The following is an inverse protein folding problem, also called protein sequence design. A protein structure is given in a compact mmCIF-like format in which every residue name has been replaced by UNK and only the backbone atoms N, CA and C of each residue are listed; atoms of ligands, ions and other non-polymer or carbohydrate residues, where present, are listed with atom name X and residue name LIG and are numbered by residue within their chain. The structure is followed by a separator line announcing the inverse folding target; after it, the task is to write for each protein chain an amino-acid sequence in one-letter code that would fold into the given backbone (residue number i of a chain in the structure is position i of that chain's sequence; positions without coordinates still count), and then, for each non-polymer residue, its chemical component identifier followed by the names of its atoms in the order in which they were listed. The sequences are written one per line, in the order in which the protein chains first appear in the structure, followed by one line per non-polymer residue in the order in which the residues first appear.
data_IF_763153776496
#
_entry.id   IF_763153776496
#
_cell.length_a   1.000
_cell.length_b   1.000
_cell.length_c   1.000
_cell.angle_alpha   90.00
_cell.angle_beta   90.00
_cell.angle_gamma   90.00
#
_symmetry.space_group_name_H-M   'P 1'
#
loop_
_entity.id
_entity.type
_entity.pdbx_description
1 polymer ?
#
# COMPACT_ATOMS: atom_id res chain seq x y z
N UNK A 1 14.51 -18.09 26.86
CA UNK A 1 14.75 -16.68 26.23
C UNK A 1 16.19 -16.41 25.15
N UNK A 2 15.50 -16.28 24.22
CA UNK A 2 16.04 -16.08 22.93
C UNK A 2 16.37 -14.97 22.39
N UNK A 3 17.28 -14.10 22.38
CA UNK A 3 17.37 -12.53 22.24
C UNK A 3 17.01 -11.95 20.53
N UNK A 4 16.07 -11.62 20.37
CA UNK A 4 15.64 -11.06 19.25
C UNK A 4 16.88 -9.48 18.85
N UNK A 5 17.71 -9.92 18.09
CA UNK A 5 18.74 -8.93 17.76
C UNK A 5 18.05 -8.02 16.58
N UNK A 6 18.79 -6.64 16.80
CA UNK A 6 18.14 -5.69 15.96
C UNK A 6 18.51 -5.68 14.69
N UNK A 7 17.41 -5.81 13.96
CA UNK A 7 17.25 -6.26 12.68
C UNK A 7 18.06 -4.77 11.97
N UNK A 8 19.14 -4.94 11.72
CA UNK A 8 20.12 -3.82 10.70
C UNK A 8 20.04 -4.16 9.18
N UNK A 9 19.57 -3.62 8.34
CA UNK A 9 19.53 -3.86 6.58
C UNK A 9 20.65 -4.41 6.44
N UNK A 10 20.65 -5.79 5.54
CA UNK A 10 22.16 -6.01 5.01
C UNK A 10 23.06 -4.85 4.32
N UNK A 11 24.33 -4.43 4.66
CA UNK A 11 24.77 -3.60 3.91
C UNK A 11 25.27 -4.73 2.53
N UNK A 12 25.00 -3.67 1.21
CA UNK A 12 25.92 -4.23 -0.25
C UNK A 12 27.17 -4.61 0.34
N UNK A 13 27.62 -5.80 -0.33
CA UNK A 13 29.05 -6.13 -0.03
C UNK A 13 29.46 -5.62 -1.40
N UNK A 14 30.03 -4.46 -1.73
CA UNK A 14 30.96 -4.00 -2.31
C UNK A 14 31.82 -4.91 -3.02
N UNK A 15 31.58 -5.84 -3.97
CA UNK A 15 32.77 -6.89 -4.50
C UNK A 15 34.05 -5.75 -5.38
N UNK A 16 34.62 -5.51 -4.56
CA UNK A 16 35.97 -4.99 -5.49
C UNK A 16 37.13 -6.21 -5.59
N UNK A 17 36.92 -6.46 -6.34
CA UNK A 17 37.47 -6.98 -7.32
C UNK A 17 38.87 -6.53 -7.57
N UNK A 18 40.22 -7.11 -6.49
CA UNK A 18 41.29 -6.30 -6.15
C UNK A 18 42.11 -6.08 -7.71
N UNK A 19 42.93 -5.19 -6.94
CA UNK A 19 43.85 -4.33 -8.56
C UNK A 19 45.15 -3.64 -7.05
N UNK A 20 46.34 -4.03 -7.42
CA UNK A 20 47.28 -4.14 -6.60
C UNK A 20 47.69 -2.71 -5.71
N UNK A 21 48.33 -2.52 -4.74
CA UNK A 21 49.16 -1.26 -4.15
C UNK A 21 50.81 -1.42 -4.56
N UNK A 22 51.13 -0.05 -4.90
CA UNK A 22 52.14 -0.08 -4.04
C UNK A 22 52.38 1.24 -3.13
N UNK A 23 53.28 1.41 -2.16
CA UNK A 23 53.75 2.29 -0.82
C UNK A 23 54.14 3.72 -1.66
N UNK A 24 53.25 4.57 -0.73
CA UNK A 24 54.55 5.47 -0.16
C UNK A 24 54.24 6.61 0.87
N UNK A 25 54.80 5.99 2.08
CA UNK A 25 55.19 7.31 3.23
C UNK A 25 54.96 8.79 3.18
N UNK A 26 54.63 9.19 4.45
CA UNK A 26 54.74 10.34 5.38
C UNK A 26 54.01 11.54 5.70
N UNK A 27 53.84 11.71 6.95
CA UNK A 27 53.43 13.26 7.81
C UNK A 27 52.80 14.25 7.32
N UNK A 28 51.53 14.94 7.72
CA UNK A 28 52.15 16.42 8.46
C UNK A 28 50.72 16.31 9.74
N UNK A 29 50.29 16.55 10.67
CA UNK A 29 49.21 17.46 11.45
C UNK A 29 49.07 18.64 10.98
N UNK A 30 48.08 18.95 11.02
CA UNK A 30 47.25 20.38 11.30
C UNK A 30 46.00 20.03 12.12
N UNK A 31 45.51 20.79 13.17
CA UNK A 31 44.89 21.15 14.04
C UNK A 31 43.72 22.35 13.24
N UNK A 32 42.14 21.60 13.31
CA UNK A 32 41.46 22.69 13.28
C UNK A 32 40.01 21.96 13.88
N UNK A 33 39.69 22.81 14.43
CA UNK A 33 38.25 22.65 15.32
C UNK A 33 37.16 22.19 14.71
N UNK A 34 36.43 21.27 15.50
CA UNK A 34 34.99 20.63 15.94
C UNK A 34 33.94 21.83 15.23
N UNK A 35 33.27 21.29 13.85
CA UNK A 35 32.26 21.37 14.22
C UNK A 35 31.14 19.99 14.24
N UNK A 36 30.81 19.38 15.44
CA UNK A 36 29.35 18.48 15.19
C UNK A 36 28.30 19.01 14.43
N UNK A 37 28.49 18.88 13.56
CA UNK A 37 26.97 18.42 12.77
C UNK A 37 26.58 17.16 13.08
N UNK A 38 25.60 17.37 13.93
CA UNK A 38 24.78 16.13 14.21
C UNK A 38 24.25 14.97 13.32
N UNK A 39 24.78 13.89 13.86
CA UNK A 39 24.65 12.75 13.15
C UNK A 39 23.07 12.34 13.35
N UNK A 40 22.50 12.87 12.05
CA UNK A 40 21.02 12.48 12.28
C UNK A 40 20.42 11.07 12.10
N UNK A 41 20.21 10.47 13.41
CA UNK A 41 19.76 8.83 13.54
C UNK A 41 19.00 8.59 12.33
N UNK A 42 19.94 7.87 11.59
CA UNK A 42 19.54 6.96 10.77
C UNK A 42 17.84 5.94 11.65
N UNK A 43 16.65 6.40 10.95
CA UNK A 43 15.81 5.93 11.86
C UNK A 43 15.56 4.04 11.13
N UNK A 44 16.13 3.58 12.49
CA UNK A 44 16.13 1.77 12.18
C UNK A 44 15.03 1.53 12.99
N UNK A 45 13.69 0.50 11.73
CA UNK A 45 12.46 0.42 12.02
C UNK A 45 13.02 -0.68 13.15
N UNK A 46 11.53 -0.62 14.02
CA UNK A 46 11.73 -1.54 15.26
C UNK A 46 12.18 -3.13 14.93
N UNK A 47 12.66 -4.31 15.43
CA UNK A 47 12.27 -5.61 15.11
C UNK A 47 11.39 -5.70 15.27
N UNK A 48 10.55 -6.66 14.09
CA UNK A 48 8.87 -7.00 14.11
C UNK A 48 8.37 -7.68 15.25
N UNK A 49 7.34 -7.08 15.94
CA UNK A 49 6.68 -7.95 16.98
C UNK A 49 6.21 -9.07 17.15
N UNK A 50 5.68 -9.00 15.63
CA UNK A 50 5.15 -11.00 15.27
C UNK A 50 5.62 -10.83 13.97
N UNK A 51 6.30 -12.18 13.75
CA UNK A 51 6.79 -12.88 11.76
C UNK A 51 4.87 -13.02 11.52
N UNK A 52 4.76 -13.35 10.13
CA UNK A 52 3.53 -13.79 9.75
C UNK A 52 3.69 -15.73 10.41
N UNK A 53 1.68 -15.53 11.11
CA UNK A 53 1.74 -16.73 11.32
C UNK A 53 1.32 -16.64 12.99
N UNK A 54 0.73 -15.11 13.34
CA UNK A 54 0.34 -14.38 14.76
C UNK A 54 -1.36 -14.89 14.91
N UNK A 55 -2.01 -15.29 15.63
CA UNK A 55 -3.51 -15.04 15.72
C UNK A 55 -4.12 -14.48 15.27
N UNK A 56 -5.13 -14.88 14.97
CA UNK A 56 -6.29 -14.02 14.28
C UNK A 56 -7.44 -13.39 14.88
N UNK A 57 -7.76 -12.32 14.46
CA UNK A 57 -7.25 -10.82 14.02
C UNK A 57 -6.59 -10.52 14.92
N UNK A 58 -5.03 -10.37 14.11
CA UNK A 58 -4.21 -9.47 15.12
C UNK A 58 -4.47 -8.27 14.80
N UNK A 59 -3.90 -7.47 15.69
CA UNK A 59 -3.81 -5.76 15.87
C UNK A 59 -2.82 -5.24 16.45
N UNK A 60 -1.81 -3.36 15.64
CA UNK A 60 -0.75 -3.44 16.11
C UNK A 60 -1.16 -3.07 17.85
N UNK A 61 -0.26 -2.98 18.54
CA UNK A 61 -0.54 -2.23 20.18
C UNK A 61 0.45 -0.59 20.11
N UNK A 62 0.73 -0.53 19.18
CA UNK A 62 0.91 1.38 19.30
C UNK A 62 0.35 1.98 19.35
N UNK A 63 0.63 2.86 20.80
CA UNK A 63 -0.36 3.80 21.36
C UNK A 63 -0.30 5.06 20.68
N UNK A 64 0.26 5.24 19.04
CA UNK A 64 0.27 6.17 18.64
C UNK A 64 0.55 5.65 17.14
N UNK A 65 -0.38 6.44 16.45
CA UNK A 65 0.09 6.60 14.57
C UNK A 65 1.34 5.72 14.24
N UNK A 66 2.44 7.28 14.41
CA UNK A 66 3.84 6.42 13.77
C UNK A 66 4.37 5.40 14.57
N UNK A 67 4.09 4.96 15.64
CA UNK A 67 4.29 3.35 16.09
C UNK A 67 3.67 2.52 15.14
N UNK A 68 2.52 2.27 14.95
CA UNK A 68 1.82 1.50 14.17
C UNK A 68 2.15 1.35 12.74
N UNK A 69 2.48 2.91 12.42
CA UNK A 69 3.45 3.25 10.65
C UNK A 69 4.83 2.19 10.91
N UNK A 70 5.48 2.47 11.67
CA UNK A 70 7.02 1.53 12.02
C UNK A 70 6.75 0.05 12.43
N UNK A 71 5.78 -0.28 12.81
CA UNK A 71 5.74 -1.92 12.76
C UNK A 71 4.76 -2.53 11.43
N UNK A 72 4.36 -2.19 10.69
CA UNK A 72 3.61 -2.40 10.03
C UNK A 72 5.02 -2.15 8.93
N UNK A 73 5.48 -1.13 9.08
CA UNK A 73 6.96 -0.95 7.77
C UNK A 73 7.67 -2.48 8.21
N UNK A 74 8.52 -2.32 9.49
CA UNK A 74 9.17 -3.51 10.19
C UNK A 74 8.85 -5.23 9.71
N UNK A 75 7.03 -5.27 10.05
CA UNK A 75 6.85 -6.13 9.69
C UNK A 75 6.75 -6.65 7.68
N UNK A 76 6.68 -5.67 6.99
CA UNK A 76 6.38 -6.00 5.81
C UNK A 76 8.02 -6.39 4.77
N UNK A 77 9.34 -5.56 6.00
CA UNK A 77 10.62 -5.89 5.61
C UNK A 77 11.00 -7.33 6.15
N UNK A 78 10.68 -7.55 7.42
CA UNK A 78 10.90 -8.62 7.98
C UNK A 78 10.13 -9.98 6.87
N UNK A 79 8.96 -9.95 6.65
CA UNK A 79 8.69 -10.83 5.63
C UNK A 79 9.48 -10.57 4.39
N UNK A 80 10.07 -9.50 3.42
CA UNK A 80 10.44 -9.39 2.25
C UNK A 80 12.49 -9.96 2.92
N UNK A 81 13.01 -9.61 3.46
CA UNK A 81 14.14 -10.04 3.18
C UNK A 81 15.02 -10.80 4.28
N UNK A 82 13.84 -11.05 5.56
CA UNK A 82 14.62 -12.28 6.60
C UNK A 82 13.48 -13.10 6.92
N UNK A 83 12.58 -13.81 5.97
CA UNK A 83 11.53 -14.95 5.87
C UNK A 83 12.76 -15.83 5.65
N UNK A 84 12.14 -17.81 5.56
CA UNK A 84 12.50 -18.34 5.20
C UNK A 84 13.03 -18.93 4.11
N UNK A 85 13.10 -17.75 2.90
CA UNK A 85 13.90 -17.68 1.88
C UNK A 85 15.43 -17.68 1.78
N UNK A 86 15.66 -17.45 0.33
CA UNK A 86 16.99 -16.94 0.12
C UNK A 86 17.62 -15.24 -0.12
N UNK A 87 16.32 -14.95 0.03
CA UNK A 87 15.61 -12.83 0.35
C UNK A 87 15.82 -12.52 -0.94
N UNK A 88 15.10 -13.48 -1.90
CA UNK A 88 15.02 -12.68 -3.12
C UNK A 88 13.50 -12.72 -3.41
N UNK A 89 12.42 -13.48 -2.42
CA UNK A 89 11.16 -13.06 -2.44
C UNK A 89 10.26 -11.96 -2.43
N UNK A 90 9.37 -11.92 -3.16
CA UNK A 90 8.56 -10.47 -3.15
C UNK A 90 7.30 -10.94 -2.51
N UNK A 91 6.67 -9.72 -1.35
CA UNK A 91 6.18 -9.73 -0.64
C UNK A 91 4.68 -8.89 -1.03
N UNK A 92 3.70 -9.52 -1.12
CA UNK A 92 2.41 -8.88 -1.76
C UNK A 92 1.36 -8.71 -0.73
N UNK A 93 1.50 -7.32 0.29
CA UNK A 93 0.14 -7.14 1.12
C UNK A 93 -0.99 -6.67 0.59
N UNK A 94 -2.17 -7.11 0.86
CA UNK A 94 -3.08 -6.60 0.35
C UNK A 94 -3.95 -5.60 1.14
N UNK A 95 -4.21 -3.98 1.25
CA UNK A 95 -4.90 -3.36 2.14
C UNK A 95 -6.08 -2.79 1.61
N UNK A 96 -6.92 -3.45 2.48
CA UNK A 96 -8.50 -3.04 2.26
C UNK A 96 -9.11 -2.23 3.37
N UNK A 97 -10.33 -1.33 3.03
CA UNK A 97 -10.88 -0.24 4.04
C UNK A 97 -11.52 0.09 3.54
N UNK A 98 -12.97 0.91 4.00
CA UNK A 98 -14.21 0.96 3.19
C UNK A 98 -13.40 2.90 2.88
N UNK A 99 -14.35 3.41 1.69
CA UNK A 99 -13.85 4.88 1.54
C UNK A 99 -13.64 5.62 2.63
N UNK A 100 -13.14 6.82 2.47
CA UNK A 100 -12.70 7.85 3.60
C UNK A 100 -11.76 6.70 4.66
N UNK A 101 -11.82 5.73 4.59
CA UNK A 101 -10.69 5.06 6.21
C UNK A 101 -9.47 5.14 6.19
N UNK A 102 -8.68 5.88 5.09
CA UNK A 102 -7.49 6.42 5.27
C UNK A 102 -6.37 5.29 4.58
N UNK A 103 -6.85 4.05 4.08
CA UNK A 103 -6.12 3.15 3.26
C UNK A 103 -5.08 3.61 2.80
N UNK A 104 -5.11 4.31 1.23
CA UNK A 104 -4.08 5.17 0.46
C UNK A 104 -3.22 5.79 0.84
N UNK A 105 -3.79 6.19 2.10
CA UNK A 105 -2.81 7.30 3.30
C UNK A 105 -1.23 6.25 4.02
N UNK A 106 -2.44 5.19 4.65
CA UNK A 106 -1.21 3.84 4.90
C UNK A 106 -0.24 3.58 4.44
N UNK A 107 -1.27 3.03 3.09
CA UNK A 107 -0.24 2.73 1.91
C UNK A 107 1.47 3.55 2.14
N UNK A 108 0.69 4.41 1.43
CA UNK A 108 2.10 5.83 0.96
C UNK A 108 2.94 5.63 2.11
N UNK A 109 2.66 6.05 3.05
CA UNK A 109 3.46 5.94 4.76
C UNK A 109 4.19 5.14 5.03
N UNK A 110 3.56 3.34 4.94
CA UNK A 110 4.87 2.49 5.00
C UNK A 110 5.33 2.31 3.83
N UNK A 111 5.25 2.57 2.76
CA UNK A 111 6.07 2.58 1.65
C UNK A 111 7.07 3.76 1.80
N UNK A 112 6.77 4.75 1.87
CA UNK A 112 7.75 5.60 2.92
C UNK A 112 8.80 5.36 3.71
N UNK A 113 8.24 4.98 4.64
CA UNK A 113 9.40 4.33 5.91
C UNK A 113 10.22 3.20 5.26
N UNK A 114 9.54 1.85 4.50
CA UNK A 114 10.39 1.25 3.93
C UNK A 114 11.28 1.37 3.40
N UNK A 115 11.30 2.72 2.31
CA UNK A 115 11.97 2.44 1.15
C UNK A 115 13.15 3.84 1.98
N UNK A 116 12.33 4.33 3.02
CA UNK A 116 13.82 5.30 3.54
C UNK A 116 14.90 4.29 4.62
N UNK A 117 14.20 3.33 5.31
CA UNK A 117 14.95 2.44 6.07
C UNK A 117 15.71 1.28 5.26
N UNK A 118 15.45 1.08 4.03
CA UNK A 118 15.87 0.26 2.82
C UNK A 118 17.34 1.28 1.99
N UNK A 119 17.05 2.77 2.44
CA UNK A 119 17.80 3.85 1.36
C UNK A 119 17.44 3.14 -0.42
N UNK A 120 16.66 2.81 -0.55
CA UNK A 120 15.96 2.40 -2.51
C UNK A 120 14.89 2.31 -2.18
N UNK A 121 14.24 2.21 -3.31
CA UNK A 121 13.05 1.97 -3.81
C UNK A 121 12.69 0.84 -4.13
N UNK A 122 12.47 0.10 -3.22
CA UNK A 122 11.77 -1.17 -2.92
C UNK A 122 10.20 -1.66 -2.84
N UNK A 123 9.67 -1.09 -2.07
CA UNK A 123 8.53 -0.62 -2.11
C UNK A 123 7.74 0.18 -2.89
N UNK A 124 6.59 -0.54 -3.57
CA UNK A 124 5.46 0.25 -4.39
C UNK A 124 4.41 -0.06 -3.73
N UNK A 125 3.10 1.28 -4.19
CA UNK A 125 1.91 1.21 -4.07
C UNK A 125 1.11 0.32 -5.26
N UNK A 126 0.41 -0.17 -5.26
CA UNK A 126 -0.48 -0.68 -6.23
C UNK A 126 -1.75 -0.62 -6.23
N UNK A 127 -2.54 0.10 -6.67
CA UNK A 127 -3.50 0.96 -6.26
C UNK A 127 -5.01 0.57 -7.54
N UNK A 128 -6.18 -0.18 -6.28
CA UNK A 128 -7.31 -0.72 -7.28
C UNK A 128 -7.83 0.56 -7.97
N UNK A 129 -7.96 1.90 -7.26
CA UNK A 129 -8.65 2.24 -7.82
C UNK A 129 -8.46 3.11 -9.58
N UNK A 130 -7.05 2.84 -10.08
CA UNK A 130 -7.10 3.03 -11.64
C UNK A 130 -7.30 2.00 -12.54
N UNK A 131 -8.24 0.58 -11.59
CA UNK A 131 -9.07 -0.04 -12.77
C UNK A 131 -10.57 0.59 -12.76
N UNK A 132 -10.72 1.67 -12.82
CA UNK A 132 -12.00 2.12 -12.96
C UNK A 132 -12.32 1.85 -14.32
N UNK A 133 -13.65 1.90 -14.59
CA UNK A 133 -13.99 2.02 -15.99
C UNK A 133 -13.74 3.46 -16.36
N UNK A 134 -13.65 4.28 -17.40
CA UNK A 134 -13.14 5.54 -17.51
C UNK A 134 -14.65 6.37 -17.54
N UNK A 135 -14.48 7.25 -17.05
CA UNK A 135 -16.16 8.25 -17.45
C UNK A 135 -16.87 8.03 -19.01
N UNK A 136 -16.31 8.16 -19.72
CA UNK A 136 -16.67 7.67 -21.20
C UNK A 136 -17.08 6.50 -21.33
N UNK A 137 -16.60 5.20 -20.87
CA UNK A 137 -16.78 4.31 -20.97
C UNK A 137 -18.63 3.84 -20.65
N UNK A 138 -18.44 4.45 -19.10
CA UNK A 138 -19.60 4.46 -18.62
C UNK A 138 -20.78 5.51 -19.22
N UNK A 139 -21.03 6.49 -19.76
CA UNK A 139 -21.59 7.01 -20.41
C UNK A 139 -21.96 6.94 -21.19
N UNK A 140 -20.98 6.11 -22.32
CA UNK A 140 -21.45 5.86 -23.70
C UNK A 140 -21.75 4.47 -23.53
N UNK A 141 -22.01 3.66 -22.58
CA UNK A 141 -22.34 1.82 -22.06
C UNK A 141 -20.98 1.27 -23.22
N UNK A 142 -19.99 1.58 -22.91
CA UNK A 142 -19.44 0.62 -24.08
C UNK A 142 -19.38 -0.81 -24.21
N UNK A 143 -19.52 -1.01 -25.32
CA UNK A 143 -19.59 -2.40 -25.76
C UNK A 143 -21.00 -3.26 -24.82
N UNK A 144 -21.89 -2.31 -24.24
CA UNK A 144 -22.68 -2.31 -23.45
C UNK A 144 -22.09 -3.70 -22.01
N UNK A 145 -21.22 -2.45 -21.66
CA UNK A 145 -20.41 -3.04 -20.16
C UNK A 145 -21.54 -3.02 -19.12
N UNK A 146 -22.39 -2.44 -19.40
CA UNK A 146 -23.81 -1.91 -18.27
C UNK A 146 -25.30 -2.70 -18.69
N UNK A 147 -26.19 -3.06 -17.86
CA UNK A 147 -27.42 -2.95 -18.41
C UNK A 147 -28.20 -1.66 -18.01
N UNK A 148 -27.78 -0.85 -17.17
CA UNK A 148 -28.17 0.82 -17.10
C UNK A 148 -26.59 1.41 -16.69
N UNK A 149 -26.75 1.92 -18.14
CA UNK A 149 -25.21 3.01 -17.84
C UNK A 149 -25.30 4.28 -16.77
N UNK A 150 -27.00 4.92 -16.57
CA UNK A 150 -27.20 5.58 -15.43
C UNK A 150 -26.86 5.10 -14.09
N UNK A 151 -27.25 4.23 -13.86
CA UNK A 151 -26.91 3.96 -12.57
C UNK A 151 -25.21 3.61 -12.57
N UNK A 152 -24.75 2.90 -13.64
CA UNK A 152 -23.07 2.94 -13.52
C UNK A 152 -22.86 4.18 -13.48
N UNK A 153 -22.96 5.47 -13.90
CA UNK A 153 -22.38 6.54 -13.58
C UNK A 153 -22.81 6.97 -12.15
N UNK A 154 -24.53 7.04 -11.49
CA UNK A 154 -24.21 7.22 -10.26
C UNK A 154 -23.79 6.91 -9.39
N UNK A 155 -23.95 5.09 -9.57
CA UNK A 155 -22.60 4.15 -8.61
C UNK A 155 -21.43 4.31 -8.68
N UNK A 156 -20.44 5.16 -9.57
CA UNK A 156 -19.14 5.28 -9.83
C UNK A 156 -18.27 5.44 -8.35
N UNK A 157 -17.35 3.91 -8.70
CA UNK A 157 -16.99 3.61 -7.07
C UNK A 157 -17.39 2.24 -6.81
N UNK A 158 -18.79 1.78 -7.11
CA UNK A 158 -19.01 0.36 -6.84
C UNK A 158 -18.30 -0.85 -7.10
N UNK A 159 -18.49 -1.88 -6.65
CA UNK A 159 -17.21 -2.69 -7.07
C UNK A 159 -17.73 -3.51 -8.98
N UNK A 160 -18.82 -2.88 -9.34
CA UNK A 160 -19.22 -3.60 -11.06
C UNK A 160 -18.99 -2.24 -11.52
N UNK A 161 -18.02 -1.32 -11.18
CA UNK A 161 -17.52 0.04 -12.29
C UNK A 161 -16.59 0.03 -11.94
N UNK A 162 -15.40 -1.05 -11.99
CA UNK A 162 -14.10 -1.80 -11.72
C UNK A 162 -13.99 -2.63 -12.90
N UNK A 163 -13.05 -2.63 -13.91
CA UNK A 163 -12.34 -3.86 -14.20
C UNK A 163 -11.71 -4.65 -13.24
N UNK A 164 -12.48 -5.84 -12.66
CA UNK A 164 -12.00 -6.68 -11.37
C UNK A 164 -11.15 -7.42 -11.97
N UNK A 165 -11.21 -7.65 -13.70
CA UNK A 165 -10.71 -8.70 -13.79
C UNK A 165 -9.59 -8.51 -14.66
N UNK A 166 -9.18 -7.43 -14.98
CA UNK A 166 -8.18 -6.85 -15.23
C UNK A 166 -7.23 -6.68 -14.02
N UNK A 167 -7.78 -6.12 -13.03
CA UNK A 167 -6.84 -5.66 -11.59
C UNK A 167 -6.62 -7.20 -11.16
N UNK A 168 -7.38 -7.98 -10.99
CA UNK A 168 -6.58 -9.14 -10.14
C UNK A 168 -5.48 -9.80 -11.18
N UNK A 169 -5.94 -10.24 -12.50
CA UNK A 169 -5.14 -10.69 -13.63
C UNK A 169 -3.66 -9.80 -13.01
N UNK A 170 -3.53 -8.60 -13.51
CA UNK A 170 -2.34 -7.35 -13.41
C UNK A 170 -1.41 -7.79 -11.89
N UNK A 171 -2.35 -7.98 -10.51
CA UNK A 171 -1.89 -8.32 -9.61
C UNK A 171 -0.88 -10.25 -9.13
N UNK A 172 -1.75 -10.83 -9.65
CA UNK A 172 -1.48 -12.10 -10.35
C UNK A 172 -0.15 -11.75 -11.04
N UNK A 173 -0.23 -11.21 -12.04
CA UNK A 173 1.16 -11.33 -13.01
C UNK A 173 2.19 -10.58 -12.25
N UNK A 174 1.99 -9.36 -11.72
CA UNK A 174 2.80 -8.79 -11.03
C UNK A 174 3.74 -9.62 -10.13
N UNK A 175 3.33 -11.00 -9.45
CA UNK A 175 3.29 -11.74 -8.20
C UNK A 175 4.59 -12.86 -8.67
N UNK A 176 3.28 -13.37 -9.93
CA UNK A 176 4.04 -14.38 -10.83
C UNK A 176 5.35 -14.52 -11.44
N UNK A 177 5.75 -13.41 -11.96
CA UNK A 177 6.49 -12.17 -12.36
C UNK A 177 8.31 -12.10 -11.56
N UNK A 178 9.11 -13.62 -11.14
CA UNK A 178 10.11 -12.70 -10.77
C UNK A 178 11.37 -12.60 -11.27
N UNK A 179 11.11 -11.43 -11.52
CA UNK A 179 12.56 -10.34 -12.34
C UNK A 179 12.20 -10.29 -13.65
N UNK A 180 11.87 -10.75 -14.70
CA UNK A 180 12.54 -10.09 -15.62
C UNK A 180 12.08 -9.02 -16.65
N UNK A 181 10.64 -8.94 -16.08
CA UNK A 181 9.94 -7.45 -17.40
C UNK A 181 9.08 -6.80 -15.78
N UNK A 182 9.13 -5.51 -16.49
CA UNK A 182 8.41 -4.42 -15.64
C UNK A 182 6.90 -4.75 -16.05
N UNK A 183 5.99 -5.08 -14.93
CA UNK A 183 4.43 -4.68 -14.92
C UNK A 183 3.96 -3.12 -14.80
N UNK A 184 3.61 -3.22 -15.98
CA UNK A 184 2.56 -1.66 -15.91
C UNK A 184 1.11 -1.91 -15.35
N UNK A 185 0.67 -0.95 -14.50
CA UNK A 185 -0.44 -0.43 -14.21
C UNK A 185 -1.00 0.86 -14.57
N UNK A 186 -1.94 0.72 -14.22
CA UNK A 186 -3.13 2.11 -14.56
C UNK A 186 -2.47 2.77 -13.16
N UNK A 187 -2.67 4.10 -12.96
CA UNK A 187 -2.98 5.49 -11.94
C UNK A 187 -4.63 5.51 -11.84
N UNK A 188 -5.24 6.17 -10.51
CA UNK A 188 -6.75 7.25 -10.88
C UNK A 188 -6.19 8.41 -10.82
N UNK A 189 -5.94 9.30 -12.25
CA UNK A 189 -5.64 11.06 -11.52
C UNK A 189 -6.93 11.68 -11.52
N UNK A 190 -6.78 12.36 -10.18
CA UNK A 190 -7.82 12.98 -9.24
C UNK A 190 -7.72 14.81 -10.38
N UNK A 191 -7.01 14.25 -11.29
CA UNK A 191 -7.46 15.79 -11.71
C UNK A 191 -8.31 15.59 -12.39
N UNK A 192 -8.22 14.65 -13.83
CA UNK A 192 -9.19 14.27 -14.47
C UNK A 192 -10.53 13.40 -14.38
N UNK A 193 -10.33 13.01 -12.98
CA UNK A 193 -11.03 12.30 -11.99
C UNK A 193 -11.35 10.94 -13.61
N UNK A 194 -10.52 10.41 -13.93
CA UNK A 194 -10.85 8.98 -14.70
C UNK A 194 -9.07 8.43 -14.68
N UNK A 195 -8.92 6.90 -15.34
CA UNK A 195 -7.81 5.93 -15.17
C UNK A 195 -6.77 6.84 -16.10
N UNK A 196 -5.44 6.36 -15.98
CA UNK A 196 -4.31 6.95 -16.67
C UNK A 196 -3.22 5.58 -17.13
N UNK A 197 -3.54 5.07 -17.69
CA UNK A 197 -2.87 3.80 -18.34
C UNK A 197 -1.64 4.05 -18.55
N UNK A 198 -0.81 2.81 -18.23
CA UNK A 198 0.49 2.63 -17.37
C UNK A 198 1.33 3.80 -16.96
N UNK A 199 0.39 4.93 -15.88
CA UNK A 199 0.84 5.54 -15.24
C UNK A 199 2.13 4.64 -14.11
N UNK A 200 2.17 3.31 -13.49
CA UNK A 200 2.88 3.06 -12.51
C UNK A 200 3.49 1.49 -12.78
N UNK A 201 4.73 1.63 -12.43
CA UNK A 201 5.73 0.42 -13.15
C UNK A 201 6.17 -0.36 -11.86
N UNK A 202 5.88 -1.48 -11.38
CA UNK A 202 5.86 -2.30 -10.85
C UNK A 202 7.22 -3.30 -11.06
N UNK A 203 8.48 -2.54 -10.89
CA UNK A 203 9.84 -3.06 -11.32
C UNK A 203 10.07 -4.37 -10.58
N UNK A 204 11.36 -5.10 -11.49
CA UNK A 204 11.89 -6.50 -10.51
C UNK A 204 12.29 -5.94 -9.43
N UNK A 205 13.34 -4.44 -9.06
CA UNK A 205 13.40 -4.35 -7.35
C UNK A 205 12.34 -4.06 -7.17
N UNK A 206 11.22 -4.38 -6.69
CA UNK A 206 10.18 -3.69 -5.92
C UNK A 206 10.26 -4.84 -5.35
N UNK A 207 10.68 -5.39 -4.05
CA UNK A 207 10.45 -6.61 -3.27
C UNK A 207 9.23 -6.79 -2.23
N UNK A 208 8.73 -5.20 -2.39
CA UNK A 208 7.33 -4.99 -1.69
C UNK A 208 5.95 -4.71 -1.82
N UNK A 209 5.07 -5.48 -2.54
CA UNK A 209 3.88 -4.53 -3.08
C UNK A 209 2.79 -4.51 -2.25
N UNK A 210 2.05 -3.43 -2.10
CA UNK A 210 0.88 -2.54 -1.37
C UNK A 210 0.08 -2.64 -2.39
N UNK A 211 -1.03 -3.83 -2.47
CA UNK A 211 -2.19 -3.80 -3.29
C UNK A 211 -3.37 -3.29 -2.66
N UNK A 212 -3.71 -2.03 -2.52
CA UNK A 212 -4.39 -1.35 -1.88
C UNK A 212 -5.72 -1.08 -2.30
N UNK A 213 -7.13 -1.60 -1.76
CA UNK A 213 -8.17 -1.17 -2.40
C UNK A 213 -9.05 -1.42 -1.56
N UNK A 214 -10.76 -1.02 -2.35
CA UNK A 214 -11.74 -1.16 -1.00
C UNK A 214 -12.58 -2.81 -1.42
N UNK A 215 -12.02 -3.03 -2.69
CA UNK A 215 -12.39 -4.71 -2.77
C UNK A 215 -11.48 -5.28 -2.87
N UNK A 216 -10.12 -5.51 -2.55
CA UNK A 216 -9.31 -6.34 -1.92
C UNK A 216 -9.21 -7.73 -1.79
N UNK A 217 -10.59 -7.33 -0.49
CA UNK A 217 -10.63 -8.42 0.26
C UNK A 217 -12.29 -8.45 0.29
N UNK A 218 -12.81 -8.58 -1.07
CA UNK A 218 -14.24 -9.05 -1.15
C UNK A 218 -13.71 -10.42 -1.48
N UNK A 219 -15.20 -11.35 -0.90
CA UNK A 219 -15.55 -12.44 -0.67
C UNK A 219 -16.14 -13.61 -1.99
N UNK A 220 -16.42 -12.41 -3.17
CA UNK A 220 -16.78 -12.28 -4.34
C UNK A 220 -15.79 -12.55 -5.57
N UNK A 221 -16.27 -13.33 -6.27
CA UNK A 221 -15.28 -13.36 -8.03
C UNK A 221 -14.96 -11.94 -8.22
N UNK A 222 -14.44 -11.27 -9.34
CA UNK A 222 -12.80 -11.91 -9.04
C UNK A 222 -12.11 -11.44 -7.90
N UNK A 223 -12.83 -10.66 -7.00
CA UNK A 223 -12.14 -10.12 -5.85
C UNK A 223 -11.07 -11.35 -5.04
N UNK A 224 -12.32 -12.02 -4.83
CA UNK A 224 -11.82 -13.23 -4.02
C UNK A 224 -10.38 -14.26 -3.94
N UNK A 225 -9.95 -14.43 -5.84
CA UNK A 225 -9.23 -14.66 -6.40
C UNK A 225 -7.64 -14.28 -5.27
N UNK A 226 -7.49 -13.32 -5.12
CA UNK A 226 -6.56 -12.65 -4.08
C UNK A 226 -6.20 -13.33 -3.08
N UNK A 227 -7.01 -13.57 -2.04
CA UNK A 227 -7.02 -14.13 -0.69
C UNK A 227 -6.88 -15.30 -0.89
N UNK A 228 -8.14 -16.16 -1.82
CA UNK A 228 -8.26 -17.65 -1.92
C UNK A 228 -7.00 -18.29 -2.58
N UNK A 229 -6.47 -17.68 -3.56
CA UNK A 229 -5.57 -18.21 -4.26
C UNK A 229 -3.62 -18.29 -3.59
N UNK A 230 -3.53 -17.33 -2.61
CA UNK A 230 -2.44 -16.79 -1.89
C UNK A 230 -1.66 -16.32 -2.61
N UNK A 231 -2.65 -15.03 -3.15
CA UNK A 231 -2.13 -13.86 -4.40
C UNK A 231 -1.53 -13.07 -2.87
N UNK A 232 -2.18 -12.87 -1.98
CA UNK A 232 -1.66 -11.84 -0.99
C UNK A 232 -1.12 -12.12 0.09
N UNK A 233 0.40 -12.35 0.62
CA UNK A 233 1.19 -13.14 1.27
C UNK A 233 0.43 -12.51 2.85
N UNK A 234 -0.47 -11.61 3.21
CA UNK A 234 -0.82 -10.93 4.39
C UNK A 234 -1.90 -10.34 3.75
N UNK A 235 -2.92 -9.92 4.54
CA UNK A 235 -4.03 -8.99 4.34
C UNK A 235 -4.94 -7.98 5.54
N UNK A 236 -4.81 -6.90 5.31
CA UNK A 236 -4.89 -5.54 6.17
C UNK A 236 -6.33 -5.28 5.94
N UNK A 237 -6.90 -4.88 7.07
CA UNK A 237 -7.88 -3.95 6.56
C UNK A 237 -7.94 -2.76 7.63
N UNK A 238 -7.95 -1.30 7.23
CA UNK A 238 -8.06 -0.42 8.21
C UNK A 238 -9.53 -0.20 8.35
N UNK A 239 -9.64 -0.70 10.14
CA UNK A 239 -10.77 -0.59 10.61
C UNK A 239 -10.81 0.60 11.36
N UNK A 240 -12.40 1.58 10.88
CA UNK A 240 -12.73 2.41 11.60
C UNK A 240 -14.49 2.03 11.25
N UNK A 241 -15.41 2.90 12.05
CA UNK A 241 -16.90 2.88 12.08
C UNK A 241 -17.23 3.44 10.97
N UNK A 242 -17.69 2.89 9.84
CA UNK A 242 -18.26 3.24 8.26
C UNK A 242 -18.63 5.06 8.52
N UNK A 243 -19.57 5.31 9.54
CA UNK A 243 -19.97 6.67 10.29
C UNK A 243 -18.62 7.54 10.16
N UNK A 244 -17.92 7.39 10.93
CA UNK A 244 -16.41 8.35 10.88
C UNK A 244 -15.74 8.36 9.30
N UNK A 245 -15.89 7.25 8.77
CA UNK A 245 -15.13 7.30 7.43
C UNK A 245 -16.38 7.76 6.43
N UNK A 246 -17.02 7.93 6.54
CA UNK A 246 -18.23 8.40 5.73
C UNK A 246 -18.34 10.63 6.30
N UNK A 247 -18.06 10.51 7.71
CA UNK A 247 -17.67 11.86 8.05
C UNK A 247 -16.29 12.80 7.37
N UNK A 248 -15.40 11.95 7.28
CA UNK A 248 -14.64 11.83 6.23
C UNK A 248 -15.04 11.96 5.13
N UNK A 249 -15.32 11.10 3.94
CA UNK A 249 -15.65 11.33 2.74
C UNK A 249 -16.27 12.63 2.37
N UNK A 250 -17.42 12.83 3.37
CA UNK A 250 -18.41 14.06 2.74
C UNK A 250 -17.08 15.34 3.06
N UNK A 251 -16.37 15.49 4.09
CA UNK A 251 -15.49 16.67 4.18
C UNK A 251 -14.84 16.57 2.90
N UNK A 252 -13.77 15.32 2.32
CA UNK A 252 -13.54 15.56 1.05
C UNK A 252 -14.51 16.00 0.19
N UNK A 253 -15.53 15.61 -0.39
CA UNK A 253 -16.53 15.60 -0.96
C UNK A 253 -16.93 17.36 -1.29
N UNK A 254 -16.60 17.99 0.06
CA UNK A 254 -16.69 19.45 0.07
C UNK A 254 -15.39 20.38 -0.04
N UNK A 255 -14.29 19.63 0.11
CA UNK A 255 -12.74 20.42 -0.37
C UNK A 255 -12.80 20.33 -1.64
N UNK A 256 -13.63 19.28 -2.51
CA UNK A 256 -13.17 19.27 -4.02
C UNK A 256 -14.42 19.99 -4.11
N UNK A 257 -14.89 21.00 -3.70
CA UNK A 257 -16.26 21.88 -4.29
C UNK A 257 -17.62 21.60 -4.46
N UNK A 258 -17.77 20.41 -3.80
CA UNK A 258 -19.54 20.25 -3.65
C UNK A 258 -19.66 20.86 -2.50
N UNK A 259 -21.31 21.52 -2.81
CA UNK A 259 -22.01 22.10 -1.69
C UNK A 259 -21.94 20.83 -0.10
N UNK A 260 -22.55 21.52 1.06
CA UNK A 260 -22.82 20.52 2.39
C UNK A 260 -23.73 19.52 1.83
N UNK A 261 -24.29 19.98 1.29
CA UNK A 261 -26.34 19.06 1.35
C UNK A 261 -25.55 18.05 0.04
N UNK A 262 -24.79 18.47 -1.24
CA UNK A 262 -24.24 17.51 -2.21
C UNK A 262 -23.48 16.47 -1.60
N UNK A 263 -22.50 17.05 -1.14
CA UNK A 263 -21.30 15.81 -0.58
C UNK A 263 -22.18 14.56 0.71
N UNK A 264 -23.23 15.36 1.78
CA UNK A 264 -23.90 14.24 2.23
C UNK A 264 -24.86 13.53 1.57
N UNK A 265 -25.45 14.02 0.55
CA UNK A 265 -26.54 13.16 -0.63
C UNK A 265 -25.42 11.81 -0.98
N UNK A 266 -24.31 12.34 -1.86
CA UNK A 266 -23.20 11.65 -2.31
C UNK A 266 -22.84 10.53 -1.42
N UNK A 267 -22.71 11.26 -0.41
CA UNK A 267 -22.13 9.78 0.77
C UNK A 267 -22.64 9.00 1.10
N UNK A 268 -24.25 9.35 1.57
CA UNK A 268 -24.52 8.61 2.27
C UNK A 268 -25.67 7.30 0.72
N UNK A 269 -25.80 8.34 -0.15
CA UNK A 269 -26.44 6.97 -1.62
C UNK A 269 -25.73 6.13 -2.25
N UNK A 270 -24.11 6.46 -2.19
CA UNK A 270 -22.69 5.67 -2.74
C UNK A 270 -21.94 5.49 -2.06
N UNK A 271 -21.47 5.90 -1.54
CA UNK A 271 -20.17 5.93 -0.74
C UNK A 271 -19.99 4.88 0.91
N UNK A 272 -21.17 4.98 1.34
CA UNK A 272 -22.02 4.96 2.50
C UNK A 272 -22.20 3.14 2.03
N UNK A 273 -22.77 2.73 1.03
CA UNK A 273 -23.35 1.31 0.30
C UNK A 273 -22.31 0.82 0.36
N UNK A 274 -21.11 1.82 -0.43
CA UNK A 274 -19.89 0.52 -0.47
C UNK A 274 -18.76 0.97 0.43
N UNK A 275 -18.87 1.35 1.65
CA UNK A 275 -18.48 1.21 2.83
C UNK A 275 -18.41 0.26 3.86
N UNK A 276 -20.21 -0.15 3.56
CA UNK A 276 -20.89 -1.12 4.34
C UNK A 276 -20.97 -2.40 4.04
N UNK A 277 -20.42 -2.51 2.80
CA UNK A 277 -20.53 -4.02 2.17
C UNK A 277 -18.84 -4.05 2.19
N UNK A 278 -18.29 -3.22 2.57
CA UNK A 278 -16.41 -3.97 2.32
C UNK A 278 -16.51 -4.15 4.05
N UNK A 279 -17.01 -3.15 4.99
CA UNK A 279 -16.88 -3.25 6.24
C UNK A 279 -17.50 -4.30 6.86
N UNK A 280 -18.40 -5.06 6.41
CA UNK A 280 -19.20 -6.25 6.45
C UNK A 280 -18.03 -7.75 6.38
N UNK A 281 -16.93 -7.27 5.40
CA UNK A 281 -16.18 -8.41 5.14
C UNK A 281 -14.98 -8.29 5.86
N UNK A 282 -14.55 -7.17 6.57
CA UNK A 282 -13.21 -7.24 7.36
C UNK A 282 -12.48 -8.44 7.92
N UNK A 283 -13.48 -9.04 8.23
CA UNK A 283 -12.67 -10.45 8.95
C UNK A 283 -12.35 -11.31 8.19
N UNK A 284 -12.13 -10.97 6.86
CA UNK A 284 -11.39 -11.61 6.29
C UNK A 284 -9.70 -11.00 6.04
N UNK A 285 -9.33 -10.09 7.24
CA UNK A 285 -7.62 -9.84 6.70
C UNK A 285 -7.35 -10.34 8.32
N UNK A 286 -5.94 -10.19 8.08
CA UNK A 286 -5.16 -11.19 9.30
C UNK A 286 -4.61 -10.23 9.79
N UNK A 287 -5.36 -8.69 9.57
CA UNK A 287 -4.27 -7.59 10.28
C UNK A 287 -5.41 -6.64 10.27
N UNK A 288 -5.96 -6.16 11.72
CA UNK A 288 -6.87 -4.87 11.76
C UNK A 288 -5.71 -3.69 11.77
N UNK A 289 -6.01 -2.87 11.05
CA UNK A 289 -5.15 -1.77 11.20
C UNK A 289 -6.30 -0.44 12.24
N UNK A 290 -6.09 0.27 12.67
CA UNK A 290 -6.26 1.15 13.94
C UNK A 290 -6.49 2.55 12.55
N UNK A 291 -7.48 2.83 12.72
CA UNK A 291 -7.71 4.17 11.71
C UNK A 291 -7.16 5.31 12.45
N UNK A 292 -6.32 6.12 11.59
CA UNK A 292 -6.13 7.42 12.11
C UNK A 292 -6.53 8.79 11.46
N UNK A 293 -7.24 9.69 12.31
CA UNK A 293 -7.77 10.84 11.22
C UNK A 293 -6.28 11.69 11.00
N UNK A 294 -5.77 11.29 9.77
CA UNK A 294 -4.70 12.00 9.56
C UNK A 294 -5.15 13.30 8.57
N UNK A 295 -5.18 13.91 9.75
CA UNK A 295 -5.49 15.96 8.97
C UNK A 295 -4.33 15.90 8.36
N UNK A 296 -4.82 16.60 6.77
CA UNK A 296 -3.70 16.67 5.69
C UNK A 296 -2.71 17.40 6.44
N UNK A 297 -1.51 16.82 5.73
CA UNK A 297 -0.25 17.49 5.50
C UNK A 297 -0.31 18.08 3.97
#
# INVERSE_FOLDING_TARGET
MSSLATAAFPRAAVSSRGVRRPERNARRRVSGTSVSRGDGAASRLPPPRALPGVPFPWAPEGSTQDAVLDELAARVVAAAFFGDGDGDARVFVGIAGSPGSGKSTLARFVRDRVNAAAKDDVCVVFPMDGFHYSMNDLLTNKDGLFPDAEIAVKRRGSPFTFDAEAFTARVKKAKAEGSSEDVLAPAFCHETHDPEEDAICIKAKHKIVLVEGNYVLLPNEPWCALKDLDVLDESWFVDVPVDEAMRRVERRHVAVGRTPAEAKLRADSNDRLNGELVWKHKGRADVLVPSYDMDDV
#
